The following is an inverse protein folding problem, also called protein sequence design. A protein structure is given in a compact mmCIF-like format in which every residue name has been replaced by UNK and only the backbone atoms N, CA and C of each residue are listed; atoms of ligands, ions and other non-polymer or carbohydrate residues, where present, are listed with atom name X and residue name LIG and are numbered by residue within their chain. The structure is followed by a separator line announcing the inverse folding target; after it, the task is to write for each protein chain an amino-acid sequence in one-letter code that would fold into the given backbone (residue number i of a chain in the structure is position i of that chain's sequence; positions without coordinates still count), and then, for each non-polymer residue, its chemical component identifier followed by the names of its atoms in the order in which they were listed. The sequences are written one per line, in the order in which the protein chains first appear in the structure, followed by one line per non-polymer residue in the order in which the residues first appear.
data_IF_141968575918
#
_entry.id   IF_141968575918
#
_cell.length_a   1.000
_cell.length_b   1.000
_cell.length_c   1.000
_cell.angle_alpha   90.00
_cell.angle_beta   90.00
_cell.angle_gamma   90.00
#
_symmetry.space_group_name_H-M   'P 1'
#
loop_
_entity.id
_entity.type
_entity.pdbx_description
1 polymer ?
#
# COMPACT_ATOMS: atom_id res chain seq x y z
N UNK A 1 5.74 2.44 26.23
CA UNK A 1 6.15 2.21 25.35
C UNK A 1 4.88 2.13 23.86
N UNK A 2 3.88 3.03 24.28
CA UNK A 2 2.74 3.17 23.07
C UNK A 2 2.44 2.74 21.99
N UNK A 3 1.38 2.25 21.29
CA UNK A 3 0.98 2.65 20.27
C UNK A 3 0.61 3.75 19.55
N UNK A 4 0.82 4.68 20.63
CA UNK A 4 0.67 6.12 20.40
C UNK A 4 1.37 6.78 19.53
N UNK A 5 2.71 6.18 19.42
CA UNK A 5 3.82 7.00 18.36
C UNK A 5 3.39 7.14 17.10
N UNK A 6 4.25 7.88 16.44
CA UNK A 6 3.94 8.24 14.66
C UNK A 6 4.15 7.36 13.86
N UNK A 7 5.60 6.01 14.21
CA UNK A 7 5.53 5.23 13.48
C UNK A 7 4.52 3.89 13.62
N UNK A 8 3.99 3.54 14.84
CA UNK A 8 2.93 2.43 14.08
C UNK A 8 1.56 3.43 13.37
N UNK A 9 1.72 4.71 13.37
CA UNK A 9 0.60 5.02 13.17
C UNK A 9 0.91 5.10 11.40
N UNK A 10 2.02 5.58 10.59
CA UNK A 10 2.73 5.23 9.39
C UNK A 10 2.72 3.87 8.95
N UNK A 11 2.86 2.63 9.53
CA UNK A 11 3.22 1.35 9.72
C UNK A 11 1.38 1.26 9.30
N UNK A 12 0.92 1.20 10.15
CA UNK A 12 -0.77 0.60 10.14
C UNK A 12 -1.26 1.40 8.47
N UNK A 13 -1.45 2.94 8.61
CA UNK A 13 -1.75 3.45 6.99
C UNK A 13 -1.21 3.23 5.64
N UNK A 14 0.55 2.45 6.36
CA UNK A 14 1.06 1.16 4.40
C UNK A 14 0.16 0.10 4.75
N UNK A 15 0.57 -0.47 5.92
CA UNK A 15 0.03 -1.97 5.44
C UNK A 15 -1.52 -2.41 5.32
N UNK A 16 -2.41 -1.51 6.14
CA UNK A 16 -3.98 -1.87 5.91
C UNK A 16 -4.02 -1.95 4.16
N UNK A 17 -3.66 -0.57 3.20
CA UNK A 17 -3.97 -0.60 1.82
C UNK A 17 -3.77 -2.09 1.39
N UNK A 18 -2.00 -2.37 1.55
CA UNK A 18 -1.29 -3.50 1.47
C UNK A 18 -2.15 -5.12 1.31
N UNK A 19 -2.15 -5.11 2.81
CA UNK A 19 -3.39 -6.16 3.09
C UNK A 19 -4.31 -6.26 1.93
N UNK A 20 -4.91 -5.20 2.14
CA UNK A 20 -6.17 -5.26 1.25
C UNK A 20 -6.18 -5.39 -0.15
N UNK A 21 -5.48 -5.49 -0.84
CA UNK A 21 -4.94 -5.71 -2.10
C UNK A 21 -4.49 -6.63 -2.46
N UNK A 22 -3.22 -7.52 -1.45
CA UNK A 22 -3.20 -8.96 -1.25
C UNK A 22 -4.54 -9.99 -1.12
N UNK A 23 -5.45 -9.24 -0.59
CA UNK A 23 -6.73 -10.08 0.16
C UNK A 23 -7.87 -10.34 -1.22
N UNK A 24 -7.72 -9.35 -2.17
CA UNK A 24 -8.77 -9.36 -3.24
C UNK A 24 -8.91 -10.25 -3.90
N UNK A 25 -7.29 -10.99 -4.75
CA UNK A 25 -7.84 -11.91 -5.36
C UNK A 25 -8.35 -12.95 -5.28
N UNK A 26 -7.49 -13.35 -3.77
CA UNK A 26 -8.06 -14.91 -2.99
C UNK A 26 -9.63 -14.91 -2.67
N UNK A 27 -9.97 -13.66 -1.99
CA UNK A 27 -11.76 -13.40 -1.83
C UNK A 27 -11.96 -13.53 -3.19
N UNK A 28 -11.72 -12.70 -4.32
CA UNK A 28 -12.74 -13.17 -5.32
C UNK A 28 -12.48 -14.14 -6.42
N UNK A 29 -11.23 -14.65 -6.30
CA UNK A 29 -11.32 -16.18 -6.50
C UNK A 29 -12.21 -17.31 -5.39
N UNK A 30 -12.70 -17.33 -4.36
CA UNK A 30 -13.23 -17.76 -3.70
C UNK A 30 -15.15 -17.74 -3.46
N UNK A 31 -15.48 -16.45 -3.33
CA UNK A 31 -16.20 -16.19 -3.83
C UNK A 31 -16.94 -16.81 -5.70
N UNK A 32 -15.98 -16.82 -6.40
CA UNK A 32 -16.15 -17.54 -7.98
C UNK A 32 -16.09 -18.77 -7.57
N UNK A 33 -15.01 -19.23 -7.03
CA UNK A 33 -15.35 -21.36 -6.93
C UNK A 33 -16.60 -21.65 -6.23
N UNK A 34 -17.03 -20.91 -4.97
CA UNK A 34 -17.86 -20.75 -4.40
C UNK A 34 -19.35 -21.18 -5.54
N UNK A 35 -19.57 -19.93 -6.35
CA UNK A 35 -20.24 -19.87 -7.40
C UNK A 35 -20.13 -20.65 -8.31
N UNK A 36 -19.24 -21.21 -8.90
CA UNK A 36 -18.61 -22.02 -10.09
C UNK A 36 -19.32 -23.81 -9.59
N UNK A 37 -19.42 -24.01 -8.34
CA UNK A 37 -20.35 -25.31 -7.34
C UNK A 37 -21.48 -25.27 -7.91
N UNK A 38 -22.24 -23.85 -8.51
CA UNK A 38 -23.52 -23.67 -8.91
C UNK A 38 -23.43 -23.54 -10.43
N UNK A 39 -22.62 -23.56 -10.84
CA UNK A 39 -23.10 -22.94 -12.25
C UNK A 39 -21.71 -23.81 -13.22
N UNK A 40 -22.14 -24.15 -14.22
CA UNK A 40 -21.51 -25.35 -15.43
C UNK A 40 -20.70 -23.77 -16.25
N UNK A 41 -20.10 -23.22 -15.51
CA UNK A 41 -18.76 -22.40 -16.81
C UNK A 41 -17.57 -23.07 -16.66
N UNK A 42 -17.06 -22.91 -17.67
CA UNK A 42 -15.93 -22.88 -17.99
C UNK A 42 -14.59 -22.32 -17.09
N UNK A 43 -13.59 -22.99 -16.73
CA UNK A 43 -12.82 -22.16 -15.53
C UNK A 43 -12.31 -21.08 -15.71
N UNK A 44 -11.41 -21.29 -17.26
CA UNK A 44 -10.53 -20.33 -18.12
C UNK A 44 -11.53 -18.44 -18.37
N UNK A 45 -12.85 -18.65 -18.22
CA UNK A 45 -13.07 -17.82 -18.75
C UNK A 45 -13.00 -17.08 -17.41
N UNK A 46 -14.07 -17.39 -16.28
CA UNK A 46 -13.92 -17.33 -14.79
C UNK A 46 -12.75 -16.38 -14.19
N UNK A 47 -12.08 -17.56 -14.42
CA UNK A 47 -10.27 -17.04 -14.13
C UNK A 47 -9.92 -15.61 -14.69
N UNK A 48 -10.43 -15.09 -15.70
CA UNK A 48 -10.25 -13.81 -16.33
C UNK A 48 -10.71 -12.94 -15.55
N UNK A 49 -12.09 -12.88 -15.82
CA UNK A 49 -13.34 -11.94 -15.05
C UNK A 49 -12.46 -11.48 -13.72
N UNK A 50 -12.46 -12.49 -12.83
CA UNK A 50 -12.52 -12.66 -11.59
C UNK A 50 -10.95 -11.49 -11.38
N UNK A 51 -9.84 -12.34 -12.07
CA UNK A 51 -8.63 -11.32 -12.39
C UNK A 51 -8.50 -9.71 -12.76
N UNK A 52 -9.87 -9.10 -13.55
CA UNK A 52 -9.46 -7.95 -14.23
C UNK A 52 -10.56 -7.22 -12.49
N UNK A 53 -11.45 -7.76 -12.12
CA UNK A 53 -12.63 -7.47 -11.45
C UNK A 53 -11.24 -6.87 -9.98
N UNK A 54 -10.29 -8.12 -9.51
CA UNK A 54 -9.23 -7.90 -8.66
C UNK A 54 -8.72 -6.80 -8.67
N UNK A 55 -8.16 -6.50 -10.27
CA UNK A 55 -7.23 -5.75 -10.42
C UNK A 55 -7.92 -4.38 -10.35
N UNK A 56 -9.10 -3.96 -10.84
CA UNK A 56 -9.76 -2.59 -10.84
C UNK A 56 -10.18 -2.17 -9.67
N UNK A 57 -10.37 -3.24 -8.38
CA UNK A 57 -10.33 -2.88 -7.02
C UNK A 57 -8.93 -3.01 -6.68
N UNK A 58 -8.06 -3.44 -6.74
CA UNK A 58 -6.88 -3.28 -6.30
C UNK A 58 -6.05 -1.81 -6.60
N UNK A 59 -6.63 -1.18 -8.06
CA UNK A 59 -6.51 0.10 -8.77
C UNK A 59 -7.25 1.36 -8.09
N UNK A 60 -8.37 0.75 -7.16
CA UNK A 60 -9.16 1.47 -6.93
C UNK A 60 -8.86 2.83 -5.61
N UNK A 61 -8.54 0.81 -4.83
CA UNK A 61 -7.78 1.49 -3.23
C UNK A 61 -6.66 2.24 -3.20
N UNK A 62 -5.52 1.27 -4.17
CA UNK A 62 -4.24 2.73 -4.58
C UNK A 62 -4.60 3.92 -4.50
N UNK A 63 -5.29 3.87 -5.58
CA UNK A 63 -5.86 5.97 -6.07
C UNK A 63 -6.67 6.53 -4.89
N UNK A 64 -7.31 5.77 -4.13
CA UNK A 64 -8.00 6.09 -2.47
C UNK A 64 -6.82 6.61 -1.59
N UNK A 65 -5.75 5.30 -1.07
CA UNK A 65 -4.85 5.54 -0.50
C UNK A 65 -3.72 6.24 -0.61
N UNK A 66 -3.33 6.58 -1.82
CA UNK A 66 -2.11 7.07 -2.39
C UNK A 66 -1.97 8.19 -1.74
N UNK A 67 -2.86 9.53 -1.66
CA UNK A 67 -2.69 10.68 -1.26
C UNK A 67 -2.86 11.12 -0.04
N UNK A 68 -3.33 9.78 1.25
CA UNK A 68 -3.28 9.67 2.14
C UNK A 68 -1.89 9.06 2.90
N UNK A 69 -1.56 8.22 2.35
CA UNK A 69 -0.70 7.55 2.79
C UNK A 69 0.90 8.39 2.46
N UNK A 70 0.70 9.02 1.08
CA UNK A 70 1.66 10.16 1.04
C UNK A 70 1.87 10.85 1.74
N UNK A 71 1.12 11.50 2.38
CA UNK A 71 0.79 12.62 3.02
C UNK A 71 1.07 12.19 4.25
N UNK A 72 1.00 11.66 4.79
CA UNK A 72 1.79 10.68 6.65
C UNK A 72 3.07 10.29 6.18
N UNK A 73 3.73 9.43 4.84
CA UNK A 73 5.28 9.63 4.72
C UNK A 73 6.42 10.84 4.77
N UNK A 74 5.37 11.79 3.96
CA UNK A 74 5.87 12.87 3.76
C UNK A 74 6.31 14.03 5.05
N UNK A 75 5.02 14.01 6.20
CA UNK A 75 5.38 14.25 7.24
C UNK A 75 6.19 14.19 7.92
N UNK A 76 6.89 12.88 7.59
CA UNK A 76 8.35 12.33 8.17
C UNK A 76 9.15 12.83 7.98
N UNK A 77 9.33 13.82 6.96
CA UNK A 77 10.53 14.66 6.70
C UNK A 77 10.18 15.81 7.29
N UNK A 78 9.13 16.20 7.89
CA UNK A 78 8.65 18.00 8.30
C UNK A 78 9.44 18.05 9.69
N UNK A 79 10.61 18.80 9.91
CA UNK A 79 10.95 19.28 11.02
C UNK A 79 10.95 20.83 11.78
N UNK A 80 11.16 21.13 12.92
CA UNK A 80 10.95 22.39 13.31
C UNK A 80 12.05 22.55 14.22
N UNK A 81 12.72 23.61 14.02
CA UNK A 81 14.00 24.38 14.74
C UNK A 81 13.20 24.82 16.25
N UNK A 82 13.51 24.56 17.03
CA UNK A 82 13.52 25.14 18.29
C UNK A 82 14.43 26.06 18.52
N UNK A 83 13.89 27.00 19.56
CA UNK A 83 14.48 28.51 20.12
C UNK A 83 15.96 27.47 20.92
N UNK A 84 15.67 26.66 21.62
CA UNK A 84 17.06 25.13 21.99
C UNK A 84 17.89 24.67 21.26
N UNK A 85 17.90 25.22 20.09
CA UNK A 85 18.91 24.66 19.39
C UNK A 85 18.50 23.15 18.42
N UNK A 86 16.98 22.80 18.96
CA UNK A 86 16.48 21.56 19.06
C UNK A 86 16.16 21.41 17.25
N UNK A 87 16.10 20.36 16.97
CA UNK A 87 14.90 19.87 15.56
C UNK A 87 14.07 18.74 15.56
N UNK A 88 12.98 19.15 15.81
CA UNK A 88 11.93 18.24 16.18
C UNK A 88 11.04 17.73 15.77
N UNK A 89 10.58 17.01 15.22
CA UNK A 89 9.68 15.99 14.17
C UNK A 89 8.40 16.46 14.24
N UNK A 90 7.73 17.83 13.21
CA UNK A 90 6.23 18.47 13.76
C UNK A 90 5.30 17.14 13.72
N UNK A 91 5.37 15.82 13.13
CA UNK A 91 4.50 15.07 13.11
C UNK A 91 4.23 14.31 14.62
N UNK A 92 5.38 14.88 14.95
CA UNK A 92 5.80 14.09 17.07
C UNK A 92 6.71 14.70 18.09
N UNK A 93 6.52 15.85 18.30
CA UNK A 93 7.77 16.27 19.26
C UNK A 93 8.45 16.11 20.06
N UNK A 94 8.11 14.51 20.50
CA UNK A 94 9.24 13.83 21.27
C UNK A 94 9.87 13.14 20.28
N UNK A 95 9.94 13.38 19.10
CA UNK A 95 11.41 12.76 18.33
C UNK A 95 12.47 13.90 17.63
N UNK A 96 13.17 13.71 18.03
CA UNK A 96 14.33 14.65 17.50
C UNK A 96 15.05 14.23 16.08
N UNK A 97 15.11 14.83 15.20
CA UNK A 97 15.19 15.21 13.98
C UNK A 97 16.81 14.74 13.64
N UNK A 98 17.49 14.11 12.74
CA UNK A 98 18.73 13.04 12.63
C UNK A 98 19.29 12.22 13.73
N UNK A 99 17.83 11.78 15.12
CA UNK A 99 18.22 11.59 16.16
C UNK A 99 18.02 9.18 15.36
N UNK A 100 18.93 8.77 16.58
CA UNK A 100 18.83 7.57 16.15
C UNK A 100 16.66 6.62 16.06
N UNK A 101 15.93 7.87 17.02
CA UNK A 101 14.65 7.25 16.76
C UNK A 101 14.28 7.64 15.95
N UNK A 102 14.59 9.13 14.82
CA UNK A 102 13.90 9.35 13.59
C UNK A 102 14.54 8.34 12.68
N UNK A 103 15.91 8.06 12.47
CA UNK A 103 16.30 6.60 11.27
C UNK A 103 15.35 5.90 10.61
N UNK A 104 14.60 4.92 11.86
CA UNK A 104 13.86 3.50 11.42
C UNK A 104 12.14 4.75 10.58
N UNK A 105 12.01 5.92 11.58
CA UNK A 105 10.50 6.68 10.91
C UNK A 105 10.92 7.01 9.12
N UNK A 106 12.24 7.42 9.57
CA UNK A 106 12.71 8.23 7.99
C UNK A 106 12.96 6.69 6.54
N UNK A 107 13.08 5.72 7.60
CA UNK A 107 13.45 4.63 6.68
C UNK A 107 11.66 3.83 6.11
N UNK A 108 10.91 3.68 7.10
CA UNK A 108 9.63 3.59 6.98
C UNK A 108 9.09 4.44 5.69
N UNK A 109 9.40 5.81 5.96
CA UNK A 109 8.91 6.66 5.10
C UNK A 109 8.87 6.14 3.63
N UNK A 110 10.21 6.33 3.86
CA UNK A 110 10.73 6.45 1.99
C UNK A 110 10.75 4.85 1.82
N UNK A 111 10.78 4.02 2.02
CA UNK A 111 9.87 2.43 2.02
C UNK A 111 8.47 2.63 1.18
N UNK A 112 7.46 3.22 1.50
CA UNK A 112 6.17 3.64 1.61
C UNK A 112 6.43 4.08 0.32
N UNK A 113 6.79 4.91 0.46
CA UNK A 113 6.69 6.00 -1.24
C UNK A 113 7.60 5.54 -2.46
N UNK A 114 8.68 4.32 -2.06
CA UNK A 114 8.90 3.60 -3.14
C UNK A 114 7.75 3.06 -3.45
N UNK A 115 7.49 1.73 -2.75
CA UNK A 115 6.29 0.74 -3.07
C UNK A 115 5.41 1.54 -3.17
N UNK A 116 5.07 2.69 -2.83
CA UNK A 116 3.44 2.53 -3.69
C UNK A 116 3.86 3.49 -4.96
N UNK A 117 4.77 4.07 -5.31
CA UNK A 117 5.13 4.89 -6.21
C UNK A 117 5.41 3.70 -7.63
N UNK A 118 6.05 2.80 -6.92
CA UNK A 118 7.02 2.11 -8.00
C UNK A 118 6.35 0.27 -8.44
N UNK A 119 6.21 -0.23 -6.77
CA UNK A 119 5.27 -1.46 -6.92
C UNK A 119 4.08 -1.41 -7.37
N UNK A 120 2.92 -0.43 -7.54
CA UNK A 120 1.84 -0.40 -8.01
C UNK A 120 1.80 -0.62 -9.57
N UNK A 121 2.31 0.49 -10.36
CA UNK A 121 3.12 0.56 -12.01
C UNK A 121 3.38 -1.14 -12.21
N UNK A 122 4.53 -0.86 -11.36
CA UNK A 122 5.43 -2.61 -11.94
C UNK A 122 4.41 -3.51 -11.85
N UNK A 123 3.84 -4.07 -10.95
CA UNK A 123 2.19 -4.82 -10.89
C UNK A 123 1.48 -4.67 -11.68
N UNK A 124 0.58 -3.90 -12.56
CA UNK A 124 -0.20 -3.53 -13.61
C UNK A 124 1.02 -3.56 -15.25
N UNK A 125 1.84 -3.00 -15.07
CA UNK A 125 2.69 -4.09 -16.16
C UNK A 125 2.95 -4.97 -16.26
N UNK A 126 3.49 -5.94 -15.70
CA UNK A 126 3.71 -7.21 -15.37
C UNK A 126 2.65 -7.93 -15.84
N UNK A 127 1.59 -7.73 -15.34
CA UNK A 127 -0.16 -8.24 -15.77
C UNK A 127 -0.30 -7.66 -17.08
N UNK A 128 -0.20 -6.72 -17.63
CA UNK A 128 -0.43 -6.36 -18.83
C UNK A 128 0.36 -7.06 -19.72
N UNK A 129 1.61 -7.11 -19.44
CA UNK A 129 2.84 -7.81 -20.41
C UNK A 129 2.31 -9.67 -20.63
N UNK A 130 1.80 -10.10 -19.41
CA UNK A 130 1.03 -11.59 -19.27
C UNK A 130 0.09 -11.85 -19.93
N UNK A 131 -0.95 -10.62 -19.97
CA UNK A 131 -2.33 -10.69 -20.76
C UNK A 131 -2.15 -10.84 -22.25
N UNK A 132 -1.39 -9.78 -22.67
CA UNK A 132 -0.45 -9.70 -24.12
C UNK A 132 -0.04 -10.78 -24.64
N UNK A 133 0.79 -12.14 -23.74
CA UNK A 133 1.16 -12.99 -24.47
C UNK A 133 -0.05 -14.44 -24.31
N UNK A 134 -1.01 -14.01 -24.16
CA UNK A 134 -2.05 -14.69 -24.70
C UNK A 134 -2.78 -14.65 -25.11
N UNK A 135 -2.78 -13.08 -26.11
CA UNK A 135 -3.48 -12.89 -27.03
C UNK A 135 -2.71 -12.82 -28.46
N UNK A 136 -1.76 -13.42 -28.10
CA UNK A 136 -0.61 -13.25 -29.80
C UNK A 136 -0.14 -14.99 -29.78
#
# INVERSE_FOLDING_TARGET
VGLAGYLPKLAFVTIVPLVAMVLTPPVGLLVVLSSQAASLRPSNVVRSDALYEALYFAQLISFLTFPQVSTVAFSAFECEAFDDGRYLLKADYLVECHSPTWRPIAFLAVSTLVIHVFAIPLCFLLLLLHARRDIR
#
